data_IF_636935149209
#
_entry.id   IF_636935149209
#
_cell.length_a   1.000
_cell.length_b   1.000
_cell.length_c   1.000
_cell.angle_alpha   90.00
_cell.angle_beta   90.00
_cell.angle_gamma   90.00
#
_symmetry.space_group_name_H-M   'P 1'
#
loop_
_entity.id
_entity.type
_entity.pdbx_description
1 polymer ?
#
# COMPACT_ATOMS: atom_id res chain seq x y z
N UNK A 1 12.80 -26.48 8.58
CA UNK A 1 11.96 -26.35 8.76
C UNK A 1 11.69 -24.35 8.32
N UNK A 2 12.60 -24.30 7.19
CA UNK A 2 12.60 -22.97 6.11
C UNK A 2 10.98 -22.16 6.00
N UNK A 3 10.40 -23.06 5.47
CA UNK A 3 9.12 -22.06 4.96
C UNK A 3 8.60 -21.75 5.77
N UNK A 4 8.36 -22.11 7.41
CA UNK A 4 7.62 -20.75 7.84
C UNK A 4 8.19 -20.08 7.96
N UNK A 5 9.20 -19.46 8.01
CA UNK A 5 9.69 -18.30 8.79
C UNK A 5 8.75 -17.10 7.23
N UNK A 6 9.56 -17.88 6.02
CA UNK A 6 8.98 -17.11 4.70
C UNK A 6 7.27 -17.30 4.83
N UNK A 7 6.56 -18.09 5.21
CA UNK A 7 5.21 -17.69 5.59
C UNK A 7 5.07 -16.73 6.28
N UNK A 8 5.73 -16.46 7.31
CA UNK A 8 5.12 -15.02 7.44
C UNK A 8 5.34 -13.49 6.96
N UNK A 9 6.81 -13.71 6.32
CA UNK A 9 7.31 -12.66 5.62
C UNK A 9 6.18 -12.53 4.47
N UNK A 10 6.03 -13.53 3.76
CA UNK A 10 4.98 -13.42 2.68
C UNK A 10 3.39 -12.76 3.20
N UNK A 11 3.17 -13.21 4.49
CA UNK A 11 1.84 -12.98 4.29
C UNK A 11 1.86 -11.41 4.84
N UNK A 12 3.01 -10.95 6.15
CA UNK A 12 2.73 -9.95 6.30
C UNK A 12 3.33 -8.92 4.84
N UNK A 13 3.98 -9.19 3.74
CA UNK A 13 3.98 -8.31 2.89
C UNK A 13 2.41 -8.30 2.06
N UNK A 14 1.83 -9.64 2.09
CA UNK A 14 0.34 -10.38 1.36
C UNK A 14 -0.45 -8.77 2.05
N UNK A 15 -0.60 -8.46 3.28
CA UNK A 15 -1.41 -7.88 4.06
C UNK A 15 -1.26 -7.05 3.53
N UNK A 16 0.14 -6.13 3.87
CA UNK A 16 0.61 -4.87 3.60
C UNK A 16 0.21 -4.21 2.51
N UNK A 17 0.39 -4.82 1.48
CA UNK A 17 -0.14 -4.24 -0.17
C UNK A 17 -1.66 -4.68 -0.16
N UNK A 18 -2.25 -5.66 0.29
CA UNK A 18 -3.74 -5.86 -0.69
C UNK A 18 -4.70 -5.76 0.47
N UNK A 19 -4.28 -5.49 1.90
CA UNK A 19 -5.30 -4.81 2.92
C UNK A 19 -5.48 -3.67 3.49
N UNK A 20 -3.69 -3.21 3.89
CA UNK A 20 -3.45 -1.93 4.22
C UNK A 20 -3.01 -1.04 3.29
N UNK A 21 -3.15 -1.00 2.06
CA UNK A 21 -2.93 -0.08 0.71
C UNK A 21 -1.75 0.33 0.86
N UNK A 22 -0.98 -0.14 1.31
CA UNK A 22 0.92 0.22 1.42
C UNK A 22 1.49 0.21 -0.33
N UNK A 23 1.33 1.04 -0.67
CA UNK A 23 1.49 0.78 -2.15
C UNK A 23 3.19 1.01 -2.84
N UNK A 24 4.38 1.31 -1.11
CA UNK A 24 5.21 1.60 -1.75
C UNK A 24 6.75 -0.06 -0.99
N UNK A 25 6.96 -0.87 -1.74
CA UNK A 25 7.71 -1.92 -1.77
C UNK A 25 8.97 -1.65 -0.40
N UNK A 26 9.20 -0.91 -0.16
CA UNK A 26 10.37 0.04 1.23
C UNK A 26 9.14 -0.11 2.36
N UNK A 27 8.30 0.35 2.72
CA UNK A 27 7.22 0.42 3.81
C UNK A 27 6.29 -0.98 4.01
N UNK A 28 5.74 -1.51 2.71
CA UNK A 28 5.47 -3.37 2.48
C UNK A 28 6.32 -4.28 3.09
N UNK A 29 7.63 -4.31 2.33
CA UNK A 29 8.60 -5.21 3.42
C UNK A 29 9.16 -4.83 4.35
N UNK A 30 9.18 -3.48 5.32
CA UNK A 30 9.11 -3.27 6.39
C UNK A 30 8.23 -3.91 7.24
N UNK A 31 7.34 -3.89 7.12
CA UNK A 31 5.99 -4.41 7.61
C UNK A 31 5.94 -5.84 7.68
N UNK A 32 6.34 -6.28 6.30
CA UNK A 32 6.18 -7.80 6.19
C UNK A 32 7.16 -8.41 7.65
N UNK A 33 8.72 -7.60 7.89
CA UNK A 33 9.31 -8.00 8.94
C UNK A 33 9.11 -7.52 9.79
N UNK A 34 7.98 -6.73 10.10
CA UNK A 34 7.48 -6.68 11.54
C UNK A 34 6.48 -7.52 11.81
N UNK A 35 5.79 -7.98 11.02
CA UNK A 35 4.24 -9.02 11.02
C UNK A 35 5.29 -10.57 11.52
N UNK A 36 6.43 -11.04 11.07
CA UNK A 36 7.73 -12.21 11.15
C UNK A 36 8.24 -11.45 13.12
N UNK A 37 8.44 -10.61 13.03
CA UNK A 37 8.75 -10.09 14.56
C UNK A 37 7.62 -10.35 15.48
N UNK A 38 6.80 -9.90 15.48
CA UNK A 38 5.84 -9.97 16.35
C UNK A 38 5.23 -10.99 16.45
N UNK A 39 5.04 -12.21 15.22
CA UNK A 39 4.29 -13.35 15.36
C UNK A 39 5.23 -14.21 15.86
N UNK A 40 6.26 -14.21 15.58
CA UNK A 40 7.31 -15.78 16.19
C UNK A 40 8.90 -15.19 16.74
N UNK A 41 9.18 -16.08 17.60
CA UNK A 41 10.74 -15.88 18.09
C UNK A 41 11.96 -16.19 17.19
N UNK A 42 11.30 -17.23 16.22
CA UNK A 42 12.17 -17.98 15.43
C UNK A 42 12.48 -17.32 14.24
N UNK A 43 13.64 -17.58 13.36
CA UNK A 43 13.71 -16.95 11.93
C UNK A 43 14.04 -15.89 11.64
N UNK A 44 14.64 -15.18 12.80
CA UNK A 44 15.17 -13.81 13.35
C UNK A 44 15.85 -13.77 12.15
N UNK A 45 16.71 -14.63 11.65
CA UNK A 45 18.17 -14.87 10.64
C UNK A 45 17.16 -13.93 9.02
N UNK A 46 16.08 -14.41 9.04
CA UNK A 46 15.28 -13.54 7.30
C UNK A 46 15.15 -12.37 7.55
N UNK A 47 15.05 -11.70 8.47
CA UNK A 47 14.94 -10.22 8.90
C UNK A 47 16.42 -9.21 8.19
N UNK A 48 17.13 -10.49 8.54
CA UNK A 48 18.95 -9.73 8.20
C UNK A 48 19.44 -10.59 6.78
N UNK A 49 18.42 -11.57 6.28
CA UNK A 49 19.04 -11.99 4.64
C UNK A 49 17.72 -11.22 3.90
N UNK A 50 16.76 -10.86 4.08
CA UNK A 50 15.54 -10.19 3.29
C UNK A 50 16.13 -9.21 3.28
N UNK A 51 17.17 -8.52 2.50
CA UNK A 51 16.60 -6.43 2.23
C UNK A 51 16.62 -6.43 0.89
N UNK A 52 15.61 -5.78 1.06
CA UNK A 52 15.43 -4.83 -0.27
C UNK A 52 16.44 -4.30 -0.95
N UNK A 53 16.35 -4.80 -2.53
CA UNK A 53 17.36 -3.98 -3.23
C UNK A 53 16.43 -3.13 -4.29
N UNK A 54 17.32 -2.03 -4.17
CA UNK A 54 16.71 -0.89 -5.12
C UNK A 54 16.47 0.49 -4.27
N UNK A 55 14.92 0.96 -5.12
CA UNK A 55 14.65 2.12 -4.35
C UNK A 55 13.50 1.89 -3.17
N UNK A 56 13.33 2.14 -2.11
CA UNK A 56 12.40 1.82 -1.44
C UNK A 56 11.48 2.62 -1.41
N UNK A 57 11.42 3.61 -2.09
CA UNK A 57 10.38 4.53 -2.63
C UNK A 57 9.55 4.27 -3.83
N UNK A 58 9.71 3.12 -4.29
CA UNK A 58 9.21 2.37 -5.48
C UNK A 58 7.93 1.96 -5.35
N UNK A 59 6.86 2.44 -5.88
CA UNK A 59 5.45 2.36 -5.96
C UNK A 59 4.99 0.97 -6.70
N UNK A 60 4.34 -0.15 -6.64
CA UNK A 60 4.56 -1.18 -6.76
C UNK A 60 3.15 -0.87 -7.79
N UNK A 61 3.58 -1.65 -9.32
CA UNK A 61 2.90 -1.63 -10.06
C UNK A 61 1.23 -2.75 -10.30
N UNK A 62 0.42 -1.92 -9.05
CA UNK A 62 -0.87 -2.70 -9.28
C UNK A 62 -1.95 -2.29 -10.43
N UNK A 63 -2.62 -3.29 -10.48
CA UNK A 63 -3.92 -2.74 -11.33
C UNK A 63 -4.39 -2.11 -11.31
N UNK A 64 -5.20 -0.94 -11.91
CA UNK A 64 -5.71 0.33 -11.55
C UNK A 64 -6.73 0.31 -10.91
N UNK A 65 -7.27 -0.53 -11.15
CA UNK A 65 -8.46 -1.00 -10.21
C UNK A 65 -8.05 -1.29 -8.47
N UNK A 66 -6.81 -1.87 -8.58
CA UNK A 66 -6.44 -1.85 -6.63
C UNK A 66 -5.80 -0.63 -6.28
N UNK A 67 -5.25 0.39 -7.45
CA UNK A 67 -5.08 1.55 -7.09
C UNK A 67 -5.86 2.71 -6.88
N UNK A 68 -6.75 2.48 -6.77
CA UNK A 68 -8.27 3.58 -7.05
C UNK A 68 -8.76 2.79 -5.97
N UNK A 69 -8.97 1.66 -5.62
CA UNK A 69 -9.99 1.13 -4.39
C UNK A 69 -8.97 1.46 -3.33
N UNK A 70 -9.51 1.96 -2.33
CA UNK A 70 -9.20 2.44 -0.40
C UNK A 70 -9.51 1.57 0.79
N UNK A 71 -10.74 0.81 0.23
CA UNK A 71 -11.39 0.49 1.79
C UNK A 71 -11.75 -1.33 0.64
N UNK A 72 -11.02 -1.88 -0.22
CA UNK A 72 -10.50 -3.01 -0.49
C UNK A 72 -11.63 -3.73 -1.17
N UNK A 73 -13.10 -3.15 -1.23
CA UNK A 73 -14.32 -3.75 -1.76
C UNK A 73 -14.37 -4.24 -2.85
N UNK A 74 -13.68 -3.97 -3.79
CA UNK A 74 -13.44 -4.39 -5.25
C UNK A 74 -13.98 -3.52 -6.16
N UNK A 75 -14.63 -2.19 -5.89
CA UNK A 75 -15.60 -1.22 -6.63
C UNK A 75 -15.09 -0.07 -6.50
N UNK A 76 -15.00 0.83 -7.24
CA UNK A 76 -14.22 1.81 -7.17
C UNK A 76 -15.69 2.81 -6.74
N UNK A 77 -15.76 3.68 -5.88
CA UNK A 77 -17.17 4.43 -5.76
C UNK A 77 -16.39 5.59 -4.91
N UNK A 78 -17.97 6.27 -4.26
CA UNK A 78 -17.46 7.73 -3.29
C UNK A 78 -16.97 7.63 -2.48
N UNK A 79 -16.98 6.38 -1.79
CA UNK A 79 -16.31 5.73 -0.47
C UNK A 79 -14.31 6.06 -0.77
N UNK A 80 -14.10 5.88 -1.75
CA UNK A 80 -12.76 5.75 -1.94
C UNK A 80 -11.84 7.51 -2.58
N UNK A 81 -12.66 7.76 -3.20
CA UNK A 81 -13.29 8.90 -3.33
C UNK A 81 -12.99 10.32 -1.90
N UNK A 82 -13.81 10.13 -0.49
CA UNK A 82 -13.72 10.42 0.37
C UNK A 82 -12.93 10.16 1.39
N UNK A 83 -12.51 9.20 1.33
CA UNK A 83 -10.83 8.24 1.65
C UNK A 83 -9.35 9.28 1.24
N UNK A 84 -9.51 9.98 -0.23
CA UNK A 84 -8.63 10.83 -0.52
C UNK A 84 -8.68 12.10 0.19
N UNK A 85 -10.17 12.64 -0.16
CA UNK A 85 -10.80 14.21 0.14
C UNK A 85 -10.52 14.02 1.64
N UNK A 86 -10.56 13.31 2.35
CA UNK A 86 -10.34 13.10 4.30
C UNK A 86 -8.87 13.66 4.50
N UNK A 87 -8.14 13.66 3.32
CA UNK A 87 -6.57 13.99 3.47
C UNK A 87 -6.52 15.54 2.58
N UNK A 88 -7.60 16.37 2.51
CA UNK A 88 -7.17 17.40 1.45
C UNK A 88 -6.46 18.03 1.83
N UNK A 89 -5.48 18.96 0.52
CA UNK A 89 -4.35 20.30 1.07
C UNK A 89 -3.54 19.77 1.93
N UNK A 90 -3.73 18.46 2.32
CA UNK A 90 -2.35 18.03 3.14
C UNK A 90 -0.90 17.82 1.87
N UNK A 91 0.41 18.09 2.68
CA UNK A 91 1.33 18.26 1.96
C UNK A 91 2.39 17.35 2.28
N UNK A 92 3.60 16.78 1.94
CA UNK A 92 4.80 16.46 2.41
C UNK A 92 5.11 17.82 3.67
N UNK A 93 5.46 16.64 5.14
CA UNK A 93 5.82 17.33 6.28
C UNK A 93 4.14 17.82 6.90
N UNK A 94 3.54 17.54 6.32
CA UNK A 94 2.19 17.88 7.35
C UNK A 94 1.92 16.56 8.04
N UNK A 95 1.07 16.79 9.22
CA UNK A 95 0.47 15.49 9.91
C UNK A 95 -0.05 14.32 9.17
N UNK A 96 -1.15 14.81 8.51
CA UNK A 96 -2.15 14.08 8.19
C UNK A 96 -1.44 14.07 6.67
N UNK A 97 -0.37 14.82 6.26
CA UNK A 97 0.03 13.94 4.51
C UNK A 97 0.04 12.20 4.69
N UNK A 98 -0.49 11.60 3.91
CA UNK A 98 -0.01 9.88 3.46
C UNK A 98 -0.12 9.52 2.41
N UNK A 99 1.21 9.20 1.34
CA UNK A 99 1.56 9.30 0.25
C UNK A 99 0.61 8.15 -0.20
N UNK A 100 0.18 7.45 0.81
CA UNK A 100 -0.70 6.49 -0.63
C UNK A 100 -2.28 7.37 -0.82
N UNK A 101 -2.26 8.14 -0.60
CA UNK A 101 -3.47 9.12 -0.84
C UNK A 101 -2.93 10.37 -2.15
N UNK A 102 -1.72 10.18 -2.13
CA UNK A 102 -0.81 11.16 -3.62
C UNK A 102 -0.49 10.25 -4.82
N UNK A 103 -1.90 10.17 -5.57
CA UNK A 103 -1.70 9.02 -6.56
C UNK A 103 -1.05 10.12 -7.57
N UNK A 104 -0.91 11.53 -8.01
CA UNK A 104 -0.05 11.82 -8.92
C UNK A 104 1.91 11.84 -8.34
N UNK A 105 2.08 11.75 -7.03
CA UNK A 105 3.34 11.64 -6.63
C UNK A 105 4.35 13.16 -6.82
N UNK A 106 3.36 13.91 -6.51
CA UNK A 106 3.52 15.45 -6.57
C UNK A 106 4.10 16.23 -5.26
N UNK A 107 3.63 15.45 -4.31
CA UNK A 107 3.78 15.77 -2.59
C UNK A 107 2.87 16.50 -2.13
N UNK A 108 1.55 16.29 -2.57
CA UNK A 108 0.26 17.06 -2.26
C UNK A 108 -0.92 16.23 -2.48
N UNK A 109 -1.41 16.32 -1.88
CA UNK A 109 -3.33 15.60 -2.04
C UNK A 109 -4.13 16.94 -2.08
N UNK A 110 -4.39 16.56 -3.70
CA UNK A 110 -5.63 18.05 -4.25
C UNK A 110 -6.82 17.65 -5.40
N UNK A 111 -6.77 17.86 -5.97
CA UNK A 111 -8.16 17.55 -6.82
C UNK A 111 -7.31 16.80 -7.47
N UNK A 112 -5.98 17.19 -8.10
CA UNK A 112 -5.48 15.93 -9.06
C UNK A 112 -5.52 14.38 -8.73
N UNK A 113 -5.39 14.63 -7.77
CA UNK A 113 -5.40 12.47 -6.80
C UNK A 113 -6.90 12.22 -7.35
N UNK A 114 -8.32 13.45 -6.36
CA UNK A 114 -9.20 12.78 -6.34
C UNK A 114 -10.08 12.62 -8.33
N UNK A 115 -9.10 13.47 -8.98
CA UNK A 115 -9.59 13.30 -10.13
C UNK A 115 -8.82 11.61 -11.12
N UNK A 116 -7.33 11.18 -10.15
CA UNK A 116 -7.00 9.92 -10.80
C UNK A 116 -8.09 9.02 -10.27
N UNK A 117 -8.69 9.09 -9.17
CA UNK A 117 -9.76 7.63 -8.53
C UNK A 117 -10.93 7.74 -9.23
N UNK A 118 -11.31 9.52 -9.64
CA UNK A 118 -12.56 9.52 -10.52
C UNK A 118 -12.46 8.79 -11.81
N UNK A 119 -11.34 8.45 -12.68
CA UNK A 119 -10.95 8.47 -13.73
C UNK A 119 -11.79 6.81 -14.02
N UNK A 120 -11.65 6.23 -12.76
CA UNK A 120 -11.57 4.44 -12.78
C UNK A 120 -13.13 4.46 -12.34
N UNK A 121 -14.21 5.42 -12.34
CA UNK A 121 -15.21 5.33 -11.50
C UNK A 121 -16.03 4.09 -11.97
N UNK A 122 -17.00 3.60 -11.43
CA UNK A 122 -17.64 2.49 -11.54
C UNK A 122 -16.82 1.18 -12.12
N UNK A 123 -15.71 0.79 -11.72
CA UNK A 123 -15.01 0.02 -12.42
C UNK A 123 -14.97 -1.21 -11.06
N UNK A 124 -14.99 -2.30 -11.76
CA UNK A 124 -14.80 -3.68 -10.14
C UNK A 124 -13.49 -3.72 -10.84
N UNK A 125 -12.92 -4.19 -9.89
CA UNK A 125 -11.67 -5.05 -9.89
C UNK A 125 -11.94 -6.35 -10.35
N UNK A 126 -13.02 -7.15 -10.43
CA UNK A 126 -12.53 -8.56 -11.30
C UNK A 126 -12.00 -8.88 -12.60
N UNK A 127 -11.20 -9.35 -12.91
CA UNK A 127 -10.42 -10.08 -13.61
C UNK A 127 -11.61 -10.39 -14.77
N UNK A 128 -11.48 -10.18 -16.04
CA UNK A 128 -12.19 -10.58 -16.92
C UNK A 128 -12.58 -12.29 -16.97
#
# INVERSE_FOLDING_TARGET
GMALGHHYLDQGFFTAVFEDNVRDIGPATTLAKLYLYTNTTGYRDLMDTYILFGDPFMKLNLPACDAADFDNDGQITVVDIMKVAARWNARWGDPDYSRTYDLTDDGQITVADVMEVASHWRETCEAP
#
